data_IF_610375020886
#
_entry.id   IF_610375020886
#
_cell.length_a   1.000
_cell.length_b   1.000
_cell.length_c   1.000
_cell.angle_alpha   90.00
_cell.angle_beta   90.00
_cell.angle_gamma   90.00
#
_symmetry.space_group_name_H-M   'P 1'
#
loop_
_entity.id
_entity.type
_entity.pdbx_description
1 polymer ?
#
# COMPACT_ATOMS: atom_id res chain seq x y z
N UNK A 1 -25.23 12.77 -16.75
CA UNK A 1 -24.69 11.80 -16.63
C UNK A 1 -23.18 12.04 -17.05
N UNK A 2 -22.33 11.38 -16.65
CA UNK A 2 -20.59 11.28 -17.28
C UNK A 2 -20.68 10.85 -18.59
N UNK A 3 -20.22 11.69 -19.48
CA UNK A 3 -19.97 11.26 -20.94
C UNK A 3 -18.84 10.01 -21.44
N UNK A 4 -19.39 8.59 -21.60
CA UNK A 4 -19.06 7.57 -21.79
C UNK A 4 -17.41 7.70 -21.70
N UNK A 5 -16.72 8.47 -23.19
CA UNK A 5 -15.92 8.68 -23.87
C UNK A 5 -14.87 9.31 -22.40
N UNK A 6 -15.39 10.19 -21.72
CA UNK A 6 -14.54 10.48 -20.77
C UNK A 6 -14.37 9.86 -19.38
N UNK A 7 -15.60 8.46 -18.84
CA UNK A 7 -15.29 7.76 -18.19
C UNK A 7 -14.44 6.28 -18.72
N UNK A 8 -14.20 5.77 -20.32
CA UNK A 8 -12.83 5.57 -20.42
C UNK A 8 -11.94 5.81 -20.60
N UNK A 9 -11.57 7.05 -20.83
CA UNK A 9 -10.18 7.96 -20.73
C UNK A 9 -9.87 7.90 -19.37
N UNK A 10 -10.49 8.15 -18.11
CA UNK A 10 -10.63 7.58 -16.89
C UNK A 10 -9.69 6.51 -16.14
N UNK A 11 -10.97 5.62 -16.79
CA UNK A 11 -10.21 4.16 -16.64
C UNK A 11 -9.13 3.24 -17.66
N UNK A 12 -8.72 4.00 -18.42
CA UNK A 12 -7.29 3.95 -18.99
C UNK A 12 -6.53 4.39 -18.65
N UNK A 13 -6.64 5.57 -18.07
CA UNK A 13 -5.25 6.44 -17.17
C UNK A 13 -5.40 6.19 -15.44
N UNK A 14 -5.68 5.18 -15.38
CA UNK A 14 -5.67 4.59 -14.14
C UNK A 14 -4.46 3.69 -13.64
N UNK A 15 -3.51 3.40 -14.21
CA UNK A 15 -2.46 3.07 -14.09
C UNK A 15 -0.74 3.73 -14.46
N UNK A 16 -1.59 5.10 -14.79
CA UNK A 16 -0.68 6.23 -15.01
C UNK A 16 0.28 6.17 -13.90
N UNK A 17 1.68 5.94 -14.33
CA UNK A 17 2.84 6.01 -13.31
C UNK A 17 2.57 5.18 -11.81
N UNK A 18 1.77 4.43 -11.89
CA UNK A 18 1.69 2.95 -10.82
C UNK A 18 2.96 2.69 -10.38
N UNK A 19 3.46 2.57 -11.13
CA UNK A 19 5.27 1.83 -10.51
C UNK A 19 6.64 3.23 -9.81
N UNK A 20 6.06 4.54 -10.59
CA UNK A 20 6.78 5.55 -9.47
C UNK A 20 6.00 5.24 -8.35
N UNK A 21 4.97 5.52 -8.39
CA UNK A 21 3.75 5.59 -6.81
C UNK A 21 4.60 4.51 -6.26
N UNK A 22 4.30 3.13 -6.64
CA UNK A 22 4.67 2.45 -5.68
C UNK A 22 5.96 2.41 -4.95
N UNK A 23 6.83 2.80 -5.99
CA UNK A 23 8.21 2.46 -5.77
C UNK A 23 8.68 4.02 -4.61
N UNK A 24 7.97 5.33 -4.51
CA UNK A 24 8.31 6.29 -3.83
C UNK A 24 6.91 5.74 -2.65
N UNK A 25 6.15 4.68 -2.44
CA UNK A 25 5.85 4.37 -1.44
C UNK A 25 6.67 3.60 -0.51
N UNK A 26 7.89 2.76 -1.17
CA UNK A 26 8.61 2.02 -1.17
C UNK A 26 9.67 2.81 -0.24
N UNK A 27 9.87 3.96 -1.02
CA UNK A 27 11.43 4.91 -0.12
C UNK A 27 10.83 4.97 1.23
N UNK A 28 8.79 5.92 1.30
CA UNK A 28 8.92 6.04 2.93
C UNK A 28 9.12 5.37 3.26
N UNK A 29 8.66 3.75 3.11
CA UNK A 29 8.67 2.62 4.01
C UNK A 29 9.84 2.25 4.74
N UNK A 30 11.16 2.21 3.58
CA UNK A 30 12.67 1.98 4.12
C UNK A 30 13.22 2.85 4.58
N UNK A 31 12.47 4.23 4.43
CA UNK A 31 13.61 5.66 5.26
C UNK A 31 12.73 5.20 6.24
N UNK A 32 11.36 5.01 6.79
CA UNK A 32 10.46 4.66 8.75
C UNK A 32 11.59 3.72 9.19
N UNK A 33 11.61 2.29 8.70
CA UNK A 33 12.45 1.48 9.30
C UNK A 33 13.65 1.40 9.43
N UNK A 34 14.75 2.03 8.62
CA UNK A 34 15.74 2.41 8.62
C UNK A 34 16.18 2.86 10.17
N UNK A 35 15.45 4.38 9.93
CA UNK A 35 15.28 5.38 11.05
C UNK A 35 14.93 5.02 12.37
N UNK A 36 14.17 4.24 12.42
CA UNK A 36 13.74 3.62 13.99
C UNK A 36 14.97 1.99 13.89
N UNK A 37 15.38 1.32 13.25
CA UNK A 37 15.88 0.40 13.65
C UNK A 37 17.54 0.16 13.62
N UNK A 38 18.47 0.95 12.46
CA UNK A 38 19.82 1.33 12.62
C UNK A 38 20.19 2.69 12.67
N UNK A 39 19.36 3.46 12.25
CA UNK A 39 19.62 4.87 12.83
C UNK A 39 20.24 5.08 14.71
N UNK A 40 21.49 5.83 14.30
CA UNK A 40 21.92 5.80 15.62
C UNK A 40 22.31 7.83 15.52
N UNK A 41 21.72 8.26 17.09
CA UNK A 41 21.47 9.65 16.83
C UNK A 41 22.62 10.09 17.59
N UNK A 42 23.67 9.36 17.87
CA UNK A 42 24.95 9.78 18.51
C UNK A 42 25.87 9.96 17.94
N UNK A 43 25.52 8.56 16.48
CA UNK A 43 26.42 8.32 15.76
C UNK A 43 26.86 9.38 14.57
N UNK A 44 26.97 10.97 15.02
CA UNK A 44 27.28 11.95 13.83
C UNK A 44 26.32 11.74 12.67
N UNK A 45 26.18 10.77 12.10
CA UNK A 45 25.13 10.83 11.02
C UNK A 45 23.69 11.32 11.17
N UNK A 46 23.23 11.86 9.72
CA UNK A 46 21.82 12.82 10.01
C UNK A 46 20.65 11.54 9.27
N UNK A 47 19.64 12.73 9.71
CA UNK A 47 18.43 11.73 9.34
C UNK A 47 18.62 12.03 8.00
N UNK A 48 18.81 12.94 7.26
CA UNK A 48 18.83 13.37 5.52
C UNK A 48 20.01 12.11 5.16
N UNK A 49 21.20 11.85 5.55
CA UNK A 49 22.24 10.66 5.51
C UNK A 49 21.06 9.54 5.42
N UNK A 50 20.46 9.20 5.79
CA UNK A 50 19.85 7.96 5.92
C UNK A 50 18.76 7.73 4.70
N UNK A 51 17.99 9.14 4.73
CA UNK A 51 17.11 9.19 3.81
C UNK A 51 17.58 9.05 2.37
N UNK A 52 18.47 10.00 1.88
CA UNK A 52 19.55 9.62 1.02
C UNK A 52 20.27 8.48 0.34
N UNK A 53 20.85 7.93 1.53
CA UNK A 53 21.35 6.71 1.26
C UNK A 53 19.74 5.80 0.62
N UNK A 54 18.82 5.49 0.73
CA UNK A 54 17.66 5.01 0.34
C UNK A 54 17.35 5.26 -0.60
N UNK A 55 17.13 6.52 -0.82
CA UNK A 55 17.22 7.05 -2.55
C UNK A 55 18.33 6.58 -3.36
N UNK A 56 19.41 6.38 -2.66
CA UNK A 56 20.29 6.00 -4.15
C UNK A 56 20.40 5.16 -4.61
N UNK A 57 19.76 3.86 -3.58
CA UNK A 57 19.40 2.54 -3.93
C UNK A 57 18.27 2.16 -4.81
N UNK A 58 17.00 2.97 -4.33
CA UNK A 58 15.77 2.70 -4.49
C UNK A 58 14.82 3.86 -5.23
N UNK A 59 15.04 5.16 -5.68
CA UNK A 59 14.70 6.57 -6.14
C UNK A 59 14.67 6.14 -7.59
N UNK A 60 14.09 6.15 -8.53
CA UNK A 60 14.13 6.49 -9.89
C UNK A 60 14.47 7.86 -10.16
N UNK A 61 13.78 9.05 -9.26
CA UNK A 61 13.52 10.49 -9.53
C UNK A 61 13.99 10.94 -8.33
N UNK A 62 15.29 11.47 -8.47
CA UNK A 62 16.49 12.23 -6.87
C UNK A 62 15.79 13.21 -6.53
N UNK A 63 15.11 13.98 -6.01
CA UNK A 63 14.39 15.36 -5.49
C UNK A 63 16.08 15.91 -5.02
N UNK A 64 15.76 17.43 -5.92
CA UNK A 64 16.56 18.62 -5.17
C UNK A 64 17.30 18.62 -3.96
N UNK A 65 18.51 18.75 -3.93
CA UNK A 65 19.02 19.08 -2.60
C UNK A 65 18.79 19.17 -1.10
N UNK A 66 17.87 20.84 -1.72
CA UNK A 66 16.97 21.44 -0.74
C UNK A 66 15.81 20.79 -0.05
N UNK A 67 15.38 19.65 -0.75
CA UNK A 67 14.85 18.88 -0.41
C UNK A 67 14.14 18.34 1.14
N UNK A 68 13.84 18.26 2.36
CA UNK A 68 13.28 18.56 3.20
C UNK A 68 12.01 17.80 3.54
N UNK A 69 11.96 16.88 3.14
CA UNK A 69 10.34 16.13 2.48
C UNK A 69 10.12 15.36 4.80
N UNK A 70 11.34 14.67 4.90
CA UNK A 70 11.23 13.96 6.34
C UNK A 70 11.14 15.15 7.35
N UNK A 71 11.08 16.66 7.01
CA UNK A 71 10.73 17.49 8.12
C UNK A 71 9.44 17.78 8.17
N UNK A 72 8.42 17.22 7.46
CA UNK A 72 6.94 17.28 7.44
C UNK A 72 6.70 15.74 7.59
N UNK A 73 7.15 14.72 7.65
CA UNK A 73 6.65 13.77 7.27
C UNK A 73 5.93 13.14 8.53
N UNK A 74 4.94 13.90 9.12
CA UNK A 74 4.15 13.50 10.20
C UNK A 74 3.84 12.22 10.62
N UNK A 75 3.17 11.15 9.48
CA UNK A 75 2.85 10.17 9.42
C UNK A 75 3.78 9.27 10.96
N UNK A 76 5.32 9.39 10.79
CA UNK A 76 6.27 8.97 11.57
C UNK A 76 6.76 9.49 12.38
N UNK A 77 6.77 11.27 12.66
CA UNK A 77 6.80 11.90 13.89
C UNK A 77 5.69 12.49 14.67
N UNK A 78 4.79 12.49 14.24
CA UNK A 78 3.11 13.27 15.21
C UNK A 78 2.13 12.27 14.73
N UNK A 79 2.24 11.22 14.07
CA UNK A 79 1.36 10.27 14.33
C UNK A 79 1.37 8.80 14.77
N UNK A 80 0.37 7.85 14.03
CA UNK A 80 0.66 6.66 14.89
C UNK A 80 1.29 5.24 13.76
N UNK A 81 2.38 5.64 12.61
CA UNK A 81 3.21 4.69 11.56
C UNK A 81 4.47 5.11 12.20
N UNK A 82 5.19 5.50 13.41
CA UNK A 82 6.94 5.20 13.74
C UNK A 82 6.84 3.61 13.73
N UNK A 83 8.09 3.16 12.61
CA UNK A 83 8.34 2.07 12.44
C UNK A 83 7.30 0.95 11.85
N UNK A 84 6.23 2.08 10.93
CA UNK A 84 5.18 1.15 10.49
C UNK A 84 4.41 1.86 8.98
N UNK A 85 5.20 2.67 8.49
CA UNK A 85 4.84 2.90 6.85
C UNK A 85 4.33 2.07 5.88
N UNK A 86 5.30 0.91 6.38
CA UNK A 86 5.16 0.08 5.28
C UNK A 86 3.28 -0.55 5.45
N UNK A 87 3.40 -0.42 6.55
CA UNK A 87 1.45 -1.22 6.55
C UNK A 87 0.49 -0.62 5.64
N UNK A 88 0.35 0.26 4.80
CA UNK A 88 -0.21 0.87 4.11
C UNK A 88 -0.04 0.12 2.27
N UNK A 89 1.33 -0.22 2.20
CA UNK A 89 1.85 -1.63 1.55
C UNK A 89 1.13 -2.81 1.69
N UNK A 90 1.35 -3.10 3.17
CA UNK A 90 0.82 -4.28 3.65
C UNK A 90 -0.67 -4.57 3.22
N UNK A 91 -1.31 -3.68 3.93
CA UNK A 91 -2.65 -3.23 3.75
C UNK A 91 -3.57 -3.32 2.23
N UNK A 92 -2.45 -3.06 1.20
CA UNK A 92 -2.94 -2.39 -0.06
C UNK A 92 -3.01 -3.87 -0.59
N UNK A 93 -2.14 -4.61 -0.06
CA UNK A 93 -2.25 -6.75 -0.40
C UNK A 93 -2.93 -6.89 -0.10
N UNK A 94 -3.48 -6.79 0.83
CA UNK A 94 -5.27 -7.32 1.73
C UNK A 94 -6.14 -6.73 0.52
N UNK A 95 -6.43 -5.87 0.84
CA UNK A 95 -7.77 -4.45 0.27
C UNK A 95 -7.55 -5.45 -1.41
N UNK A 96 -6.69 -5.27 -2.12
CA UNK A 96 -6.84 -5.71 -3.30
C UNK A 96 -7.14 -7.17 -3.69
N UNK A 97 -6.49 -7.72 -2.98
CA UNK A 97 -7.10 -9.66 -3.04
C UNK A 97 -8.55 -9.63 -2.16
N UNK A 98 -8.86 -8.53 -1.30
CA UNK A 98 -10.54 -8.67 -0.93
C UNK A 98 -11.17 -8.51 -2.00
N UNK A 99 -10.80 -7.10 -2.44
CA UNK A 99 -11.55 -6.71 -3.50
C UNK A 99 -11.45 -7.53 -4.97
N UNK A 100 -10.60 -8.92 -5.25
CA UNK A 100 -10.68 -9.81 -5.75
C UNK A 100 -11.61 -10.80 -5.87
N UNK A 101 -11.94 -11.00 -4.50
CA UNK A 101 -13.44 -12.04 -3.86
C UNK A 101 -14.57 -11.13 -4.59
N UNK A 102 -14.63 -9.94 -4.76
CA UNK A 102 -16.06 -9.14 -5.41
C UNK A 102 -15.92 -9.38 -7.11
N UNK A 103 -14.60 -9.53 -7.69
CA UNK A 103 -14.55 -9.43 -9.14
C UNK A 103 -14.91 -11.20 -9.26
N UNK A 104 -14.59 -12.17 -8.47
CA UNK A 104 -15.05 -13.51 -8.85
C UNK A 104 -16.25 -13.80 -8.44
N UNK A 105 -16.76 -13.13 -7.18
CA UNK A 105 -18.57 -13.12 -7.34
C UNK A 105 -19.60 -12.57 -8.13
N UNK A 106 -18.56 -11.92 -8.73
CA UNK A 106 -19.57 -10.83 -9.95
C UNK A 106 -19.51 -11.92 -11.17
N UNK A 107 -18.09 -12.31 -11.60
CA UNK A 107 -18.72 -13.45 -12.74
C UNK A 107 -19.40 -14.75 -12.29
N UNK A 108 -19.55 -15.09 -11.01
CA UNK A 108 -20.65 -15.83 -10.39
C UNK A 108 -21.86 -15.74 -9.99
N UNK A 109 -22.46 -14.02 -9.81
CA UNK A 109 -23.51 -14.29 -9.50
C UNK A 109 -23.36 -13.77 -7.80
N UNK A 110 -22.42 -13.77 -7.43
CA UNK A 110 -22.36 -14.19 -5.70
C UNK A 110 -22.13 -12.90 -4.69
N UNK A 111 -22.32 -11.88 -5.66
CA UNK A 111 -22.06 -10.56 -4.92
C UNK A 111 -22.84 -10.08 -3.44
N UNK A 112 -23.59 -10.81 -3.38
CA UNK A 112 -24.45 -9.77 -1.92
C UNK A 112 -23.55 -11.36 -1.27
N UNK A 113 -23.49 -12.67 -1.37
CA UNK A 113 -23.25 -13.73 -0.46
C UNK A 113 -21.45 -13.28 -0.06
N UNK A 114 -20.80 -12.94 -0.85
CA UNK A 114 -19.49 -12.31 -0.79
C UNK A 114 -19.65 -10.73 0.27
N UNK A 115 -20.64 -9.62 0.04
CA UNK A 115 -20.34 -8.85 0.46
C UNK A 115 -21.01 -9.26 2.28
N UNK A 116 -21.69 -10.10 2.49
CA UNK A 116 -21.98 -10.43 3.72
C UNK A 116 -20.92 -11.08 4.49
N UNK A 117 -20.42 -11.74 3.89
CA UNK A 117 -18.81 -12.58 4.53
C UNK A 117 -18.18 -11.14 4.56
N UNK A 118 -17.76 -10.40 3.94
CA UNK A 118 -16.88 -9.10 4.15
C UNK A 118 -17.21 -8.78 5.59
N UNK A 119 -18.83 -8.30 5.04
CA UNK A 119 -19.37 -7.68 6.68
C UNK A 119 -18.68 -8.47 8.14
N UNK A 120 -19.50 -10.03 7.86
CA UNK A 120 -19.43 -10.82 8.62
C UNK A 120 -17.85 -10.65 9.39
N UNK A 121 -16.93 -11.12 8.47
CA UNK A 121 -15.42 -11.47 8.53
C UNK A 121 -14.47 -10.64 9.12
N UNK A 122 -14.71 -9.76 7.98
CA UNK A 122 -13.80 -8.14 8.32
C UNK A 122 -14.22 -7.17 9.24
N UNK A 123 -15.28 -6.48 9.17
CA UNK A 123 -15.98 -5.25 9.76
C UNK A 123 -16.43 -5.62 10.97
N UNK A 124 -17.25 -6.41 11.08
CA UNK A 124 -18.10 -6.30 12.24
C UNK A 124 -17.16 -7.36 13.10
N UNK A 125 -15.71 -8.04 13.16
CA UNK A 125 -14.70 -8.41 14.25
C UNK A 125 -13.81 -7.25 14.65
N UNK A 126 -13.18 -6.20 13.85
CA UNK A 126 -12.10 -5.67 14.33
C UNK A 126 -11.63 -6.04 14.80
N UNK A 127 -10.56 -5.53 15.95
CA UNK A 127 -9.52 -6.36 16.60
C UNK A 127 -9.73 -7.27 17.37
N UNK A 128 -10.76 -7.84 17.77
CA UNK A 128 -11.17 -9.13 18.58
C UNK A 128 -10.36 -9.93 18.05
N UNK A 129 -9.69 -10.71 16.79
CA UNK A 129 -8.79 -11.74 16.57
C UNK A 129 -8.25 -11.15 15.10
N UNK A 130 -7.04 -11.63 14.94
CA UNK A 130 -5.71 -11.72 14.62
C UNK A 130 -6.27 -10.83 12.64
N UNK A 131 -5.88 -10.23 12.47
CA UNK A 131 -6.60 -9.51 10.68
C UNK A 131 -6.17 -10.06 9.71
N UNK A 132 -4.99 -11.58 9.67
CA UNK A 132 -4.93 -12.41 9.02
C UNK A 132 -5.87 -13.55 9.12
N UNK A 133 -6.38 -13.90 10.37
CA UNK A 133 -7.49 -14.70 10.40
C UNK A 133 -8.56 -14.40 10.20
N UNK A 134 -8.99 -13.00 10.15
CA UNK A 134 -10.26 -12.37 9.48
C UNK A 134 -10.13 -12.50 8.00
N UNK A 135 -9.02 -12.07 7.40
CA UNK A 135 -8.21 -12.42 5.48
C UNK A 135 -9.21 -13.78 5.80
N UNK A 136 -8.54 -14.34 6.32
CA UNK A 136 -8.26 -16.26 6.09
C UNK A 136 -10.10 -16.71 5.89
N UNK A 137 -10.32 -16.11 6.73
CA UNK A 137 -12.15 -16.31 6.57
C UNK A 137 -12.98 -16.08 6.06
N UNK A 138 -12.28 -14.75 5.62
CA UNK A 138 -13.84 -13.46 4.39
C UNK A 138 -13.01 -14.06 2.71
N UNK A 139 -11.61 -14.57 2.90
CA UNK A 139 -11.11 -15.42 1.68
C UNK A 139 -10.91 -16.41 0.94
N UNK A 140 -10.71 -17.25 2.34
CA UNK A 140 -10.76 -18.82 2.10
C UNK A 140 -9.11 -19.12 2.25
N UNK A 141 -8.39 -18.93 1.88
CA UNK A 141 -7.06 -18.90 1.83
C UNK A 141 -6.15 -17.50 2.41
N UNK A 142 -4.82 -17.66 2.11
CA UNK A 142 -3.62 -16.75 2.47
C UNK A 142 -4.05 -15.64 1.73
N UNK A 143 -3.42 -14.30 1.94
CA UNK A 143 -3.69 -13.17 1.15
C UNK A 143 -2.69 -13.17 -0.43
N UNK A 144 -2.50 -12.82 -1.21
CA UNK A 144 -1.92 -12.74 -2.78
C UNK A 144 -1.38 -11.76 -3.06
N UNK A 145 -0.66 -11.25 -3.39
CA UNK A 145 -0.15 -10.13 -4.50
C UNK A 145 0.16 -9.84 -5.37
N UNK A 146 -1.31 -10.67 -5.97
CA UNK A 146 -0.76 -10.95 -7.60
C UNK A 146 -2.33 -9.80 -8.40
N UNK A 147 -3.45 -9.70 -7.15
CA UNK A 147 -4.60 -9.12 -7.02
C UNK A 147 -4.28 -7.27 -7.36
N UNK A 148 -2.97 -7.04 -6.12
CA UNK A 148 -2.19 -5.69 -6.18
C UNK A 148 -1.69 -5.34 -7.70
N UNK A 149 -0.82 -6.22 -7.84
CA UNK A 149 -0.04 -6.56 -9.01
C UNK A 149 -0.69 -6.46 -10.49
N UNK A 150 -1.94 -6.98 -10.37
CA UNK A 150 -3.27 -6.97 -11.57
C UNK A 150 -4.17 -5.43 -12.09
N UNK A 151 -4.21 -5.04 -10.32
CA UNK A 151 -4.91 -3.58 -10.75
C UNK A 151 -4.15 -2.59 -10.91
N UNK A 152 -2.82 -2.62 -10.58
CA UNK A 152 -1.86 -1.91 -10.85
C UNK A 152 -0.94 -1.71 -12.18
N UNK A 153 -1.30 -2.94 -13.31
CA UNK A 153 -0.70 -2.60 -14.27
C UNK A 153 1.03 -3.69 -14.33
N UNK A 154 0.89 -4.40 -13.37
CA UNK A 154 2.40 -4.76 -13.06
C UNK A 154 2.49 -6.39 -13.36
N UNK A 155 1.43 -6.78 -14.05
CA UNK A 155 1.60 -8.34 -14.00
C UNK A 155 2.52 -8.90 -14.67
N UNK A 156 3.40 -9.91 -14.68
CA UNK A 156 4.10 -10.35 -15.52
C UNK A 156 3.28 -10.82 -16.69
N UNK A 157 3.38 -10.03 -17.96
CA UNK A 157 2.65 -10.72 -19.28
C UNK A 157 2.81 -12.06 -19.76
#
# INVERSE_FOLDING_TARGET
PLPRALFDKMTAAKNFQSGLQTLRQVEFSLFDMHLHFDYDPQGGGSVQDVLDAVRAKFAVMTPPPFNRFQNSFGHIFSGGYAAGYYSYKWAEVLSADAYAAFEEALESGQLQETGKRFQQEILAVGGSRPALESFRAFRGREPSIDALLRHSGMNAS
#
